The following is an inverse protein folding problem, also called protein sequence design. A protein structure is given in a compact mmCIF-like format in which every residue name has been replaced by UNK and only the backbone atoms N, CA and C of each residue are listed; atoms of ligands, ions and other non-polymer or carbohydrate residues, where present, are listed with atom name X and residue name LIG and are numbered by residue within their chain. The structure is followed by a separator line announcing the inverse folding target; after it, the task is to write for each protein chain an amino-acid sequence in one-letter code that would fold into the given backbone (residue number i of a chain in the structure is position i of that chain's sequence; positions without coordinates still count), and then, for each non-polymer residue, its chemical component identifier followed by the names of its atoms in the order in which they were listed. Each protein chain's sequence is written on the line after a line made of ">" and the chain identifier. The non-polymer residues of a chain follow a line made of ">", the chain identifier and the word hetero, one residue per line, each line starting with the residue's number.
data_IF_302406462819
#
_entry.id   IF_302406462819
#
_cell.length_a   1.000
_cell.length_b   1.000
_cell.length_c   1.000
_cell.angle_alpha   90.00
_cell.angle_beta   90.00
_cell.angle_gamma   90.00
#
_symmetry.space_group_name_H-M   'P 1'
#
loop_
_entity.id
_entity.type
_entity.pdbx_description
1 polymer ?
#
# COMPACT_ATOMS: atom_id res chain seq x y z
N UNK A 1 32.81 32.96 6.85
CA UNK A 1 32.26 31.01 6.90
C UNK A 1 31.20 31.56 7.75
N UNK A 2 29.77 31.35 6.85
CA UNK A 2 28.57 31.91 7.10
C UNK A 2 27.43 30.76 7.68
N UNK A 3 27.23 30.69 8.69
CA UNK A 3 26.65 29.65 9.31
C UNK A 3 24.83 29.33 8.65
N UNK A 4 24.83 28.25 7.97
CA UNK A 4 23.60 28.09 7.33
C UNK A 4 22.70 27.76 8.04
N UNK A 5 21.19 28.62 8.15
CA UNK A 5 20.13 28.25 8.91
C UNK A 5 19.55 26.94 9.07
N UNK A 6 19.93 25.86 9.63
CA UNK A 6 19.09 24.73 9.69
C UNK A 6 17.39 25.20 9.75
N UNK A 7 16.93 25.84 8.91
CA UNK A 7 15.04 26.06 9.69
C UNK A 7 14.45 24.35 9.81
N UNK A 8 14.47 23.91 10.86
CA UNK A 8 13.85 22.44 11.23
C UNK A 8 12.26 22.39 11.08
N UNK A 9 11.62 23.70 11.02
CA UNK A 9 10.42 23.79 10.30
C UNK A 9 10.07 23.04 9.11
N UNK A 10 11.31 23.15 7.68
CA UNK A 10 11.01 22.91 6.23
C UNK A 10 10.99 21.61 5.98
N UNK A 11 11.49 20.83 7.08
CA UNK A 11 11.28 18.90 7.25
C UNK A 11 9.89 18.45 6.88
N UNK A 12 8.87 19.27 7.60
CA UNK A 12 7.89 18.75 7.49
C UNK A 12 7.13 18.89 6.31
N UNK A 13 7.28 19.81 5.30
CA UNK A 13 6.81 20.20 3.71
C UNK A 13 7.52 19.17 2.60
N UNK A 14 8.57 18.25 3.21
CA UNK A 14 9.61 17.87 2.30
C UNK A 14 8.43 15.90 2.40
N UNK A 15 7.88 16.03 3.31
CA UNK A 15 6.77 14.63 3.27
C UNK A 15 5.67 14.95 1.66
N UNK A 16 4.98 15.83 1.70
CA UNK A 16 4.41 16.62 0.91
C UNK A 16 5.05 16.59 -0.41
N UNK A 17 6.01 16.51 -0.72
CA UNK A 17 7.42 16.23 -1.80
C UNK A 17 7.27 15.15 -2.77
N UNK A 18 7.21 14.28 -1.57
CA UNK A 18 7.36 12.88 -1.83
C UNK A 18 6.03 12.23 -1.72
N UNK A 19 5.68 11.69 -3.20
CA UNK A 19 4.56 11.70 -3.61
C UNK A 19 4.41 9.59 -2.69
N UNK A 20 4.98 9.25 -3.03
CA UNK A 20 4.81 7.37 -2.02
C UNK A 20 4.13 7.99 -0.41
N UNK A 21 4.98 8.92 -0.18
CA UNK A 21 4.67 9.09 1.50
C UNK A 21 3.26 9.90 1.31
N UNK A 22 2.59 10.80 0.46
CA UNK A 22 1.35 11.94 0.10
C UNK A 22 0.33 10.75 -0.10
N UNK A 23 0.65 10.12 -0.69
CA UNK A 23 -0.13 8.32 -1.02
C UNK A 23 -0.80 7.56 0.45
N UNK A 24 0.53 7.35 0.82
CA UNK A 24 0.28 6.20 1.80
C UNK A 24 -0.22 7.26 3.15
N UNK A 25 0.00 8.35 3.07
CA UNK A 25 -1.00 9.12 4.13
C UNK A 25 -2.31 9.05 3.91
N UNK A 26 -2.80 9.88 2.57
CA UNK A 26 -3.90 9.80 1.89
C UNK A 26 -4.81 8.61 2.46
N UNK A 27 -4.01 7.16 1.62
CA UNK A 27 -4.54 6.35 1.86
C UNK A 27 -4.92 5.47 3.62
N UNK A 28 -3.97 5.64 4.38
CA UNK A 28 -4.21 5.48 5.61
C UNK A 28 -5.33 6.16 6.27
N UNK A 29 -5.40 7.61 5.83
CA UNK A 29 -6.30 8.56 6.38
C UNK A 29 -8.18 7.78 5.93
N UNK A 30 -7.79 7.33 4.83
CA UNK A 30 -9.34 6.71 4.66
C UNK A 30 -9.49 5.71 5.11
N UNK A 31 -8.35 4.52 5.42
CA UNK A 31 -8.54 3.22 5.77
C UNK A 31 -8.73 3.31 7.10
N UNK A 32 -8.30 4.54 8.15
CA UNK A 32 -8.86 4.93 9.76
C UNK A 32 -10.41 5.32 9.38
N UNK A 33 -10.52 6.18 8.77
CA UNK A 33 -11.95 6.40 8.47
C UNK A 33 -12.88 5.41 8.68
N UNK A 34 -12.62 4.35 7.13
CA UNK A 34 -13.76 3.32 6.88
C UNK A 34 -13.28 2.21 8.50
N UNK A 35 -12.20 2.08 8.70
CA UNK A 35 -12.09 1.52 10.20
C UNK A 35 -12.85 1.77 11.02
N UNK A 36 -12.58 3.07 11.76
CA UNK A 36 -14.12 3.85 12.74
C UNK A 36 -15.03 4.07 12.31
N UNK A 37 -15.31 4.24 11.18
CA UNK A 37 -17.17 3.68 10.53
C UNK A 37 -17.90 2.30 10.74
N UNK A 38 -16.96 1.41 10.04
CA UNK A 38 -17.17 0.40 10.81
C UNK A 38 -17.25 -0.40 12.07
N UNK A 39 -16.48 0.44 13.02
CA UNK A 39 -16.56 -0.07 14.83
C UNK A 39 -17.75 0.52 15.11
N UNK A 40 -18.07 1.69 14.80
CA UNK A 40 -19.08 2.71 14.62
C UNK A 40 -20.77 1.89 15.15
N UNK A 41 -20.22 1.70 13.50
CA UNK A 41 -21.54 1.14 12.88
C UNK A 41 -21.60 -0.54 13.33
N UNK A 42 -20.80 -0.82 14.14
CA UNK A 42 -20.43 -2.35 14.57
C UNK A 42 -21.54 -2.73 15.89
N UNK A 43 -21.45 -1.28 16.75
CA UNK A 43 -21.58 -1.08 18.09
C UNK A 43 -22.56 -0.42 18.53
N UNK A 44 -23.28 0.50 17.48
CA UNK A 44 -24.08 1.70 17.89
C UNK A 44 -25.70 0.93 17.04
N UNK A 45 -25.39 0.08 16.25
CA UNK A 45 -26.80 -0.40 15.68
C UNK A 45 -26.81 -1.71 15.62
N UNK A 46 -27.81 -1.97 16.91
CA UNK A 46 -27.61 -3.73 17.00
C UNK A 46 -28.86 -4.24 15.95
N UNK A 47 -29.73 -3.29 15.53
CA UNK A 47 -30.62 -3.70 14.01
C UNK A 47 -30.13 -4.24 12.95
N UNK A 48 -28.61 -4.20 12.98
CA UNK A 48 -27.86 -4.62 11.88
C UNK A 48 -27.18 -5.89 12.44
N UNK A 49 -27.37 -6.64 13.85
CA UNK A 49 -26.96 -8.24 13.98
C UNK A 49 -27.38 -9.05 13.12
N UNK A 50 -28.51 -9.30 12.73
CA UNK A 50 -28.88 -10.13 11.36
C UNK A 50 -28.40 -10.25 9.75
N UNK A 51 -27.33 -8.66 9.19
CA UNK A 51 -26.64 -8.64 8.64
C UNK A 51 -25.25 -8.45 8.72
N UNK A 52 -24.62 -9.15 10.15
CA UNK A 52 -23.47 -8.90 10.74
C UNK A 52 -22.40 -9.55 9.23
N UNK A 53 -22.92 -10.44 8.74
CA UNK A 53 -22.26 -10.98 7.65
C UNK A 53 -21.63 -9.79 6.24
N UNK A 54 -23.01 -9.70 6.18
CA UNK A 54 -22.76 -8.14 4.71
C UNK A 54 -22.22 -7.46 5.22
N UNK A 55 -22.37 -6.63 6.39
CA UNK A 55 -21.72 -5.36 7.09
C UNK A 55 -20.07 -5.47 7.31
N UNK A 56 -20.12 -7.17 7.28
CA UNK A 56 -17.99 -7.37 7.46
C UNK A 56 -17.68 -7.60 6.00
N UNK A 57 -18.92 -8.06 5.40
CA UNK A 57 -18.25 -8.26 4.32
C UNK A 57 -17.82 -7.24 3.18
N UNK A 58 -18.79 -5.76 3.72
CA UNK A 58 -18.70 -4.78 2.89
C UNK A 58 -17.38 -3.61 2.96
N UNK A 59 -17.11 -3.89 4.62
CA UNK A 59 -16.02 -3.52 5.22
C UNK A 59 -15.30 -3.81 4.82
N UNK A 60 -14.61 -4.81 4.95
CA UNK A 60 -13.71 -5.90 4.21
C UNK A 60 -13.19 -5.65 2.97
N UNK A 61 -14.01 -5.42 1.86
CA UNK A 61 -14.37 -4.91 0.43
C UNK A 61 -14.02 -3.58 0.18
N UNK A 62 -14.35 -2.65 1.19
CA UNK A 62 -13.98 -1.14 0.97
C UNK A 62 -12.57 -1.10 1.61
N UNK A 63 -12.15 -2.05 2.96
CA UNK A 63 -10.93 -1.76 2.83
C UNK A 63 -9.78 -2.68 1.91
N UNK A 64 -10.36 -3.25 1.41
CA UNK A 64 -9.36 -3.70 0.31
C UNK A 64 -9.36 -2.94 -0.72
N UNK A 65 -10.12 -2.94 -1.35
CA UNK A 65 -11.09 -1.45 -2.47
C UNK A 65 -9.36 -0.31 -2.53
N UNK A 66 -9.48 0.19 -0.82
CA UNK A 66 -8.50 1.29 -0.92
C UNK A 66 -6.87 0.74 -0.36
N UNK A 67 -6.77 -0.25 -0.22
CA UNK A 67 -5.64 -1.10 -0.16
C UNK A 67 -5.15 -0.82 -1.24
N UNK A 68 -5.53 -1.25 -2.43
CA UNK A 68 -5.34 -1.41 -3.61
C UNK A 68 -4.96 -0.28 -4.19
N UNK A 69 -5.10 0.89 -3.64
CA UNK A 69 -4.78 2.15 -4.07
C UNK A 69 -2.87 2.38 -4.05
N UNK A 70 -2.43 2.23 -3.55
CA UNK A 70 -0.67 2.16 -3.53
C UNK A 70 -0.55 1.27 -4.70
N UNK A 71 -0.67 -0.41 -4.70
CA UNK A 71 -0.21 -0.79 -5.35
C UNK A 71 -0.67 -0.65 -7.15
N UNK A 72 -1.93 -0.24 -7.46
CA UNK A 72 -2.44 0.45 -8.65
C UNK A 72 -1.24 1.34 -9.39
N UNK A 73 -1.60 2.36 -8.07
CA UNK A 73 -0.34 3.77 -8.22
C UNK A 73 0.97 3.16 -8.58
N UNK A 74 1.51 2.83 -8.32
CA UNK A 74 3.03 2.38 -8.25
C UNK A 74 3.02 1.11 -8.58
N UNK A 75 2.49 0.72 -9.33
CA UNK A 75 2.29 -0.75 -10.44
C UNK A 75 4.28 -0.62 -11.11
N UNK A 76 4.95 0.18 -11.38
CA UNK A 76 6.01 0.48 -12.32
C UNK A 76 7.44 0.37 -11.13
N UNK A 77 6.93 0.75 -10.37
CA UNK A 77 8.13 1.24 -8.64
C UNK A 77 7.49 0.49 -7.58
N UNK A 78 8.17 -0.55 -7.43
CA UNK A 78 8.06 -1.68 -6.26
C UNK A 78 8.12 -1.09 -5.04
N UNK A 79 9.55 -0.32 -4.65
CA UNK A 79 9.93 0.22 -3.37
C UNK A 79 8.82 1.44 -2.79
N UNK A 80 8.02 2.14 -3.73
CA UNK A 80 7.24 3.18 -3.49
C UNK A 80 6.05 2.27 -3.19
N UNK A 81 5.72 1.18 -3.80
CA UNK A 81 4.17 0.23 -3.03
C UNK A 81 4.27 0.09 -1.80
N UNK A 82 5.92 -0.94 -1.36
CA UNK A 82 5.79 -1.05 -0.11
C UNK A 82 6.19 0.35 1.06
N UNK A 83 6.73 1.43 0.60
CA UNK A 83 6.99 2.74 1.71
C UNK A 83 5.22 2.98 1.82
N UNK A 84 4.88 3.43 0.46
CA UNK A 84 3.29 3.71 0.74
C UNK A 84 2.32 3.16 1.25
N UNK A 85 2.44 1.97 0.91
CA UNK A 85 1.87 0.81 1.57
C UNK A 85 1.87 0.75 3.43
N UNK A 86 2.59 0.43 3.73
CA UNK A 86 3.36 0.21 5.22
C UNK A 86 3.35 2.32 5.94
N UNK A 87 3.35 2.89 4.97
CA UNK A 87 2.66 4.32 5.72
C UNK A 87 1.16 4.24 5.90
N UNK A 88 0.61 3.75 4.67
CA UNK A 88 -0.96 3.98 4.87
C UNK A 88 -1.07 2.91 6.70
N UNK A 89 -0.27 1.86 6.34
CA UNK A 89 -0.97 0.38 7.45
C UNK A 89 -0.81 1.15 9.03
N UNK A 90 0.39 1.80 8.84
CA UNK A 90 1.10 2.40 10.06
C UNK A 90 -0.15 3.58 10.59
N UNK A 91 -0.83 4.51 10.29
CA UNK A 91 -1.68 5.33 10.52
C UNK A 91 -2.93 4.37 11.20
N UNK A 92 -2.89 3.49 10.16
CA UNK A 92 -4.87 2.34 10.49
C UNK A 92 -4.14 1.79 11.79
N UNK A 93 -2.84 1.21 11.68
CA UNK A 93 -2.48 0.89 13.69
C UNK A 93 -2.55 1.79 14.39
N UNK A 94 -2.14 3.18 14.27
CA UNK A 94 -2.14 3.74 15.52
C UNK A 94 -3.56 4.22 15.44
N UNK A 95 -4.77 4.62 14.47
CA UNK A 95 -5.99 4.45 14.74
C UNK A 95 -6.73 3.38 15.69
N UNK A 96 -6.01 2.04 14.88
CA UNK A 96 -6.72 0.64 15.88
C UNK A 96 -6.12 0.62 17.69
N UNK A 97 -5.13 1.13 17.74
CA UNK A 97 -4.59 1.39 19.19
C UNK A 97 -5.41 2.26 19.84
N UNK A 98 -5.54 3.75 18.75
CA UNK A 98 -6.61 4.15 19.97
C UNK A 98 -8.12 4.07 19.77
N UNK A 99 -8.12 3.04 19.20
CA UNK A 99 -9.77 2.55 19.58
C UNK A 99 -9.55 1.31 20.42
N UNK A 100 -8.44 0.37 20.34
CA UNK A 100 -8.27 -0.81 21.38
C UNK A 100 -8.34 0.09 23.08
N UNK A 101 -8.03 1.23 23.19
CA UNK A 101 -8.15 1.89 24.73
C UNK A 101 -10.03 1.98 24.86
N UNK A 102 -10.84 2.05 23.73
CA UNK A 102 -11.98 2.21 24.05
C UNK A 102 -12.69 0.84 23.84
N UNK A 103 -12.41 -0.18 23.41
CA UNK A 103 -12.94 -0.92 22.78
C UNK A 103 -11.77 -2.58 23.32
N UNK A 104 -11.89 -3.02 24.55
CA UNK A 104 -11.12 -3.60 25.06
C UNK A 104 -10.96 -5.17 23.96
N UNK A 105 -12.41 -5.62 23.75
CA UNK A 105 -12.42 -6.68 22.51
C UNK A 105 -11.91 -6.91 21.59
N UNK A 106 -11.29 -5.32 21.22
CA UNK A 106 -10.24 -5.71 19.88
C UNK A 106 -8.34 -6.04 20.58
N UNK A 107 -8.18 -5.49 21.57
CA UNK A 107 -6.85 -6.35 22.02
C UNK A 107 -6.82 -7.71 22.50
N UNK A 108 -7.66 -8.16 22.94
CA UNK A 108 -8.37 -9.56 22.75
C UNK A 108 -7.86 -10.41 21.45
N UNK A 109 -8.68 -10.31 20.72
CA UNK A 109 -8.45 -10.62 19.08
C UNK A 109 -7.36 -10.38 18.39
N UNK A 110 -6.53 -9.28 18.15
CA UNK A 110 -5.61 -9.07 17.44
C UNK A 110 -5.06 -7.66 18.38
N UNK A 111 -3.47 -8.29 18.79
CA UNK A 111 -3.13 -6.37 19.69
C UNK A 111 -2.62 -5.64 18.34
N UNK A 112 -2.52 -4.51 18.97
CA UNK A 112 -1.65 -3.59 17.33
C UNK A 112 -0.51 -3.97 16.62
N UNK A 113 0.60 -4.52 17.04
CA UNK A 113 2.10 -4.99 16.87
C UNK A 113 1.39 -6.21 15.65
N UNK A 114 0.51 -7.08 15.86
CA UNK A 114 0.23 -8.28 14.79
C UNK A 114 -0.79 -7.63 13.55
N UNK A 115 -1.42 -6.46 14.15
CA UNK A 115 -1.94 -5.54 13.32
C UNK A 115 -1.36 -4.82 12.14
N UNK A 116 -0.12 -4.45 12.54
CA UNK A 116 1.08 -3.93 11.91
C UNK A 116 1.73 -4.82 11.31
N UNK A 117 2.44 -6.06 12.09
CA UNK A 117 3.02 -6.66 11.00
C UNK A 117 2.45 -7.12 9.87
N UNK A 118 0.66 -7.51 9.53
CA UNK A 118 -0.08 -8.30 8.97
C UNK A 118 0.38 -7.32 7.77
N UNK A 119 0.08 -5.76 7.65
CA UNK A 119 0.25 -5.25 6.71
C UNK A 119 1.55 -4.44 5.88
N UNK A 120 2.36 -4.82 6.84
CA UNK A 120 4.20 -4.54 6.78
C UNK A 120 4.36 -6.40 5.62
N UNK A 121 3.88 -7.18 6.23
CA UNK A 121 4.03 -8.63 5.25
C UNK A 121 3.31 -8.00 4.39
N UNK A 122 1.98 -7.86 4.33
CA UNK A 122 1.42 -7.77 3.14
C UNK A 122 1.76 -6.59 1.90
N UNK A 123 1.72 -5.84 1.97
CA UNK A 123 2.84 -4.88 1.40
C UNK A 123 3.99 -5.46 1.02
N UNK A 124 4.72 -5.92 1.90
CA UNK A 124 6.21 -6.85 1.74
C UNK A 124 6.09 -7.98 0.79
N UNK A 125 4.96 -8.55 0.74
CA UNK A 125 4.64 -9.21 -0.45
C UNK A 125 3.97 -8.88 -2.24
N UNK A 126 3.08 -7.47 -1.78
CA UNK A 126 2.75 -7.10 -3.10
C UNK A 126 3.85 -6.07 -3.83
N UNK A 127 4.56 -5.82 -2.85
CA UNK A 127 5.79 -5.10 -3.55
C UNK A 127 6.85 -6.16 -4.45
N UNK A 128 6.92 -7.61 -3.65
CA UNK A 128 7.76 -8.54 -4.22
C UNK A 128 7.69 -8.97 -5.59
N UNK A 129 6.11 -9.59 -5.15
CA UNK A 129 5.55 -10.09 -6.64
C UNK A 129 5.32 -8.80 -7.75
N UNK A 130 5.29 -7.98 -7.57
CA UNK A 130 5.09 -6.87 -8.55
C UNK A 130 7.19 -6.42 -9.21
N UNK A 131 7.82 -6.54 -8.42
CA UNK A 131 9.27 -6.48 -8.47
C UNK A 131 9.83 -7.77 -9.83
N UNK A 132 9.08 -9.12 -9.27
CA UNK A 132 9.57 -10.68 -9.77
C UNK A 132 8.78 -10.05 -11.01
N UNK A 133 7.29 -9.74 -11.22
CA UNK A 133 6.55 -9.47 -12.22
C UNK A 133 7.53 -8.93 -13.43
N UNK A 134 7.45 -7.50 -12.93
CA UNK A 134 8.40 -6.56 -13.79
C UNK A 134 9.77 -7.12 -14.20
N UNK A 135 10.63 -7.85 -13.71
CA UNK A 135 11.41 -8.62 -13.87
C UNK A 135 11.39 -9.57 -15.45
N UNK A 136 10.35 -10.47 -14.95
CA UNK A 136 9.68 -11.70 -16.11
C UNK A 136 9.73 -10.52 -17.52
N UNK A 137 8.76 -9.45 -17.05
CA UNK A 137 8.41 -8.56 -18.59
C UNK A 137 9.36 -8.23 -19.06
N UNK A 138 10.50 -7.74 -18.40
CA UNK A 138 12.05 -6.76 -19.01
C UNK A 138 12.79 -8.02 -19.44
N UNK A 139 13.00 -8.92 -18.76
CA UNK A 139 13.63 -10.20 -19.50
C UNK A 139 12.97 -10.65 -20.83
N UNK A 140 11.69 -10.83 -20.88
CA UNK A 140 11.00 -11.29 -22.20
C UNK A 140 10.76 -10.32 -23.15
N UNK A 141 10.88 -8.86 -23.02
CA UNK A 141 10.97 -7.83 -24.07
C UNK A 141 12.66 -7.76 -24.62
N UNK A 142 13.68 -7.99 -23.60
CA UNK A 142 15.00 -8.34 -24.18
C UNK A 142 15.55 -9.44 -25.12
N UNK A 143 14.63 -10.59 -24.51
CA UNK A 143 14.86 -11.75 -25.55
C UNK A 143 13.86 -11.18 -26.98
N UNK A 144 12.99 -10.78 -26.69
CA UNK A 144 12.35 -10.63 -28.24
C UNK A 144 12.83 -9.29 -29.17
N UNK A 145 13.23 -8.67 -28.94
CA UNK A 145 14.31 -7.54 -29.42
C UNK A 145 15.78 -8.35 -29.40
N UNK A 146 16.39 -9.16 -28.84
CA UNK A 146 17.41 -9.89 -29.63
C UNK A 146 17.08 -10.74 -30.37
N UNK A 147 16.12 -11.35 -30.02
CA UNK A 147 15.81 -12.26 -31.61
C UNK A 147 15.31 -11.37 -32.77
N UNK A 148 14.50 -10.74 -32.70
CA UNK A 148 14.36 -9.90 -34.08
C UNK A 148 15.17 -9.39 -34.49
N UNK A 149 16.91 -8.55 -33.74
CA UNK A 149 17.98 -7.82 -34.24
C UNK A 149 19.07 -9.22 -35.05
N UNK A 150 18.70 -10.24 -34.85
CA UNK A 150 19.43 -11.28 -34.94
C UNK A 150 19.05 -11.73 -36.60
N UNK A 151 17.93 -12.01 -36.13
CA UNK A 151 17.10 -12.45 -37.88
C UNK A 151 17.43 -10.89 -38.81
N UNK A 152 17.03 -9.79 -38.54
CA UNK A 152 17.16 -8.52 -39.05
C UNK A 152 18.77 -8.95 -39.98
N UNK A 153 19.70 -8.86 -38.93
CA UNK A 153 21.33 -9.05 -39.50
C UNK A 153 21.24 -10.27 -40.33
N UNK A 154 21.17 -11.25 -40.15
CA UNK A 154 21.08 -12.60 -40.63
C UNK A 154 20.42 -11.99 -42.35
N UNK A 155 19.07 -11.81 -41.99
CA UNK A 155 18.48 -11.04 -43.79
C UNK A 155 19.83 -10.14 -43.95
N UNK A 156 19.86 -9.50 -43.73
CA UNK A 156 20.87 -8.65 -44.70
C UNK A 156 22.72 -9.13 -44.79
N UNK A 157 22.78 -9.86 -44.35
CA UNK A 157 24.29 -10.85 -44.49
C UNK A 157 23.81 -11.56 -46.16
N UNK A 158 22.64 -12.19 -46.13
CA UNK A 158 22.77 -12.54 -47.09
C UNK A 158 21.87 -12.23 -48.55
N UNK A 159 22.14 -10.41 -48.19
CA UNK A 159 21.68 -9.69 -49.02
C UNK A 159 23.04 -9.09 -49.89
N UNK A 160 24.06 -9.41 -49.74
CA UNK A 160 25.43 -8.78 -49.66
C UNK A 160 26.05 -10.27 -50.63
#
# INVERSE_FOLDING_TARGET
>A
MAAQPRLLGLRWFFWLRNTALRIGVLTGIYLSCIFIAWLWIANHIPQLYPFADIRNLSGGALTILVMAIPVLRFRRQPVKIFVSGVTAWTLLTLAYMAMEMRFSLLESRLGALHVFMLGAVSYGFAAVFQWVFLLCVETRHRHVAQTTRAAVSTARHRAH
#
